data_IF_354202929099
#
_entry.id   IF_354202929099
#
_cell.length_a   1.000
_cell.length_b   1.000
_cell.length_c   1.000
_cell.angle_alpha   90.00
_cell.angle_beta   90.00
_cell.angle_gamma   90.00
#
_symmetry.space_group_name_H-M   'P 1'
#
loop_
_entity.id
_entity.type
_entity.pdbx_description
1 polymer ?
#
# COMPACT_ATOMS: atom_id res chain seq x y z
N UNK A 1 9.08 47.35 -84.61
CA UNK A 1 9.09 48.10 -83.77
C UNK A 1 8.22 47.30 -82.09
N UNK A 2 8.99 47.24 -80.56
CA UNK A 2 8.12 46.79 -79.99
C UNK A 2 7.28 45.83 -79.51
N UNK A 3 8.27 44.15 -79.18
CA UNK A 3 8.20 43.36 -77.89
C UNK A 3 6.68 43.76 -76.45
N UNK A 4 5.99 42.94 -76.47
CA UNK A 4 5.57 42.07 -75.37
C UNK A 4 6.02 40.73 -74.82
N UNK A 5 6.73 40.47 -73.89
CA UNK A 5 6.91 39.29 -73.37
C UNK A 5 5.31 39.26 -72.23
N UNK A 6 4.72 37.49 -71.64
CA UNK A 6 5.23 37.58 -70.73
C UNK A 6 4.04 35.98 -70.60
N UNK A 7 4.42 34.81 -70.32
CA UNK A 7 4.51 33.92 -69.32
C UNK A 7 2.90 33.23 -69.32
N UNK A 8 3.35 31.70 -69.33
CA UNK A 8 2.02 30.88 -68.80
C UNK A 8 2.20 30.88 -67.13
N UNK A 9 0.42 31.29 -66.60
CA UNK A 9 0.11 30.65 -65.23
C UNK A 9 -0.14 29.31 -65.20
N UNK A 10 0.65 28.78 -64.45
CA UNK A 10 0.53 27.32 -63.87
C UNK A 10 -0.38 27.50 -62.75
N UNK A 11 -1.53 27.21 -62.81
CA UNK A 11 -2.81 26.52 -61.57
C UNK A 11 -1.88 25.29 -60.74
N UNK A 12 -1.19 25.76 -59.78
CA UNK A 12 -0.44 24.97 -58.65
C UNK A 12 -2.00 25.05 -57.42
N UNK A 13 -2.42 24.29 -57.95
CA UNK A 13 -3.64 23.75 -57.06
C UNK A 13 -2.99 23.21 -55.55
N UNK A 14 -2.95 24.15 -54.74
CA UNK A 14 -2.27 24.05 -53.48
C UNK A 14 -3.69 23.21 -52.38
N UNK A 15 -3.63 21.95 -52.60
CA UNK A 15 -4.08 21.34 -51.21
C UNK A 15 -4.05 21.78 -50.32
N UNK A 16 -5.22 22.38 -49.02
CA UNK A 16 -4.81 22.19 -47.95
C UNK A 16 -4.61 21.17 -46.74
N UNK A 17 -3.43 20.60 -46.96
CA UNK A 17 -2.72 19.50 -46.16
C UNK A 17 -3.19 19.23 -44.71
N UNK A 18 -4.16 18.63 -44.25
CA UNK A 18 -5.25 18.81 -43.01
C UNK A 18 -4.34 18.68 -42.03
N UNK A 19 -4.38 20.06 -41.18
CA UNK A 19 -3.80 20.04 -39.54
C UNK A 19 -4.66 19.11 -38.56
N UNK A 20 -5.03 17.68 -39.12
CA UNK A 20 -5.74 17.03 -38.40
C UNK A 20 -5.29 16.89 -36.64
N UNK A 21 -3.60 15.67 -36.87
CA UNK A 21 -3.14 15.14 -35.80
C UNK A 21 -2.96 16.51 -34.78
N UNK A 22 -2.49 17.50 -35.40
CA UNK A 22 -2.30 18.95 -34.35
C UNK A 22 -3.13 19.62 -33.39
N UNK A 23 -4.49 19.48 -34.00
CA UNK A 23 -5.60 19.67 -33.31
C UNK A 23 -6.24 18.11 -32.24
N UNK A 24 -6.05 17.52 -32.78
CA UNK A 24 -6.26 16.14 -31.81
C UNK A 24 -5.00 15.93 -30.85
N UNK A 25 -3.75 16.32 -30.71
CA UNK A 25 -3.11 16.21 -29.82
C UNK A 25 -3.05 16.76 -28.70
N UNK A 26 -3.66 18.37 -29.29
CA UNK A 26 -4.00 19.23 -27.65
C UNK A 26 -5.25 19.38 -27.24
N UNK A 27 -6.03 17.97 -28.03
CA UNK A 27 -7.30 17.73 -27.51
C UNK A 27 -6.85 16.80 -26.42
N UNK A 28 -6.04 16.01 -26.77
CA UNK A 28 -5.44 15.23 -26.01
C UNK A 28 -4.92 14.90 -24.92
N UNK A 29 -3.98 16.13 -24.95
CA UNK A 29 -3.18 17.36 -24.12
C UNK A 29 -4.13 17.97 -22.87
N UNK A 30 -5.70 18.25 -22.99
CA UNK A 30 -6.38 19.04 -22.66
C UNK A 30 -7.79 17.99 -21.84
N UNK A 31 -8.04 16.80 -22.77
CA UNK A 31 -9.03 15.75 -22.49
C UNK A 31 -8.68 14.70 -22.01
N UNK A 32 -7.31 14.54 -22.22
CA UNK A 32 -6.85 12.94 -22.05
C UNK A 32 -6.39 12.56 -20.61
N UNK A 33 -6.17 11.43 -20.03
CA UNK A 33 -5.80 11.59 -18.71
C UNK A 33 -4.29 12.26 -19.02
N UNK A 34 -4.08 12.50 -16.98
CA UNK A 34 -3.49 13.19 -16.78
C UNK A 34 -2.89 12.23 -15.32
N UNK A 35 -1.77 11.77 -14.98
CA UNK A 35 -0.99 11.76 -13.88
C UNK A 35 -1.77 11.68 -12.51
N UNK A 36 -2.03 11.15 -12.00
CA UNK A 36 -2.97 11.62 -10.72
C UNK A 36 -1.49 12.46 -9.68
N UNK A 37 -2.05 13.47 -9.50
CA UNK A 37 -1.16 14.37 -8.57
C UNK A 37 -0.69 13.92 -7.51
N UNK A 38 -1.12 13.38 -6.43
CA UNK A 38 -1.07 12.32 -5.04
C UNK A 38 0.11 11.41 -5.49
N UNK A 39 -0.12 10.71 -6.72
CA UNK A 39 0.63 9.78 -6.68
C UNK A 39 2.33 10.07 -7.47
N UNK A 40 1.97 11.22 -8.23
CA UNK A 40 3.31 11.80 -8.45
C UNK A 40 3.95 12.24 -7.44
N UNK A 41 3.38 13.38 -6.05
CA UNK A 41 3.87 13.67 -4.99
C UNK A 41 4.48 12.46 -4.41
N UNK A 42 3.98 11.26 -4.48
CA UNK A 42 4.48 10.32 -3.33
C UNK A 42 5.61 9.59 -4.54
N UNK A 43 6.02 9.46 -5.87
CA UNK A 43 6.65 8.90 -6.38
C UNK A 43 8.27 9.51 -6.55
N UNK A 44 8.23 11.29 -6.00
CA UNK A 44 8.63 12.27 -6.19
C UNK A 44 9.69 12.26 -4.91
N UNK A 45 8.59 12.31 -3.67
CA UNK A 45 9.37 12.22 -2.42
C UNK A 45 10.20 10.88 -2.22
N UNK A 46 9.37 9.75 -2.50
CA UNK A 46 10.20 8.44 -2.11
C UNK A 46 11.55 8.86 -3.28
N UNK A 47 11.68 8.91 -4.71
CA UNK A 47 12.93 9.80 -5.15
C UNK A 47 13.76 10.47 -4.28
N UNK A 48 13.20 11.20 -4.10
CA UNK A 48 14.36 11.86 -2.98
C UNK A 48 14.55 11.56 -1.88
N UNK A 49 14.00 10.81 -0.93
CA UNK A 49 14.48 10.07 0.24
C UNK A 49 15.26 9.00 -0.31
N UNK A 50 14.93 8.32 -1.52
CA UNK A 50 15.85 7.06 -1.86
C UNK A 50 17.32 7.95 -2.20
N UNK A 51 17.45 8.85 -2.71
CA UNK A 51 18.92 9.97 -2.96
C UNK A 51 19.04 10.02 -1.56
N UNK A 52 18.43 11.11 -0.62
CA UNK A 52 19.19 11.11 0.58
C UNK A 52 19.75 9.95 1.73
N UNK A 53 19.20 9.05 1.73
CA UNK A 53 19.24 7.45 2.55
C UNK A 53 20.57 7.18 1.40
N UNK A 54 20.94 7.14 0.62
CA UNK A 54 21.80 6.42 0.17
C UNK A 54 22.88 5.79 0.58
N UNK A 55 23.81 6.95 1.48
CA UNK A 55 24.91 6.90 1.88
C UNK A 55 24.65 6.66 3.45
N UNK A 56 23.52 7.29 4.00
CA UNK A 56 23.16 6.69 5.71
C UNK A 56 22.60 5.38 6.02
N UNK A 57 21.50 4.69 5.00
CA UNK A 57 21.36 3.71 5.17
C UNK A 57 20.85 3.06 3.80
N UNK A 58 21.45 1.88 3.28
CA UNK A 58 21.25 1.39 1.81
C UNK A 58 19.96 0.60 1.65
N UNK A 59 19.55 -0.06 2.63
CA UNK A 59 18.31 -0.84 2.78
C UNK A 59 17.07 0.15 2.25
N UNK A 60 17.38 1.26 3.05
CA UNK A 60 15.88 2.45 3.61
C UNK A 60 15.97 3.02 2.13
N UNK A 61 17.21 3.18 1.56
CA UNK A 61 17.48 3.98 0.09
C UNK A 61 17.06 2.92 -1.08
N UNK A 62 17.31 1.33 -0.47
CA UNK A 62 16.54 0.85 -1.07
C UNK A 62 14.80 0.81 -1.61
N UNK A 63 14.38 0.59 -0.62
CA UNK A 63 12.96 0.63 -0.04
C UNK A 63 12.36 2.07 -0.73
N UNK A 64 12.87 2.93 -0.51
CA UNK A 64 12.66 3.81 -1.12
C UNK A 64 12.39 4.42 -2.95
N UNK A 65 13.52 3.60 -3.43
CA UNK A 65 13.81 3.58 -4.43
C UNK A 65 12.60 2.86 -4.75
N UNK A 66 12.49 1.44 -4.72
CA UNK A 66 11.31 0.57 -5.40
C UNK A 66 10.47 0.91 -5.20
N UNK A 67 10.14 1.73 -4.16
CA UNK A 67 8.65 2.47 -3.50
C UNK A 67 8.07 3.31 -4.70
N UNK A 68 8.96 4.49 -5.23
CA UNK A 68 9.09 5.26 -6.29
C UNK A 68 8.92 4.86 -7.63
N UNK A 69 9.91 3.80 -7.89
CA UNK A 69 9.61 3.06 -9.35
C UNK A 69 8.06 2.08 -9.31
N UNK A 70 7.44 1.42 -8.44
CA UNK A 70 6.04 1.03 -8.15
C UNK A 70 5.01 2.22 -8.56
N UNK A 71 5.78 3.64 -7.59
CA UNK A 71 4.25 4.35 -7.82
C UNK A 71 4.43 5.48 -9.29
N UNK A 72 5.94 5.40 -9.83
CA UNK A 72 5.23 5.81 -11.40
C UNK A 72 5.33 4.53 -12.64
N UNK A 73 5.00 3.64 -11.93
CA UNK A 73 4.71 2.21 -12.66
C UNK A 73 2.92 2.11 -12.66
N UNK A 74 2.71 2.63 -11.56
CA UNK A 74 1.15 3.03 -11.10
C UNK A 74 0.77 4.00 -12.01
N UNK A 75 1.84 4.87 -11.85
CA UNK A 75 0.98 6.73 -12.84
C UNK A 75 0.54 5.79 -14.25
N UNK A 76 2.00 5.20 -15.18
CA UNK A 76 1.65 4.73 -16.28
C UNK A 76 0.71 3.88 -16.67
N UNK A 77 0.14 3.03 -15.44
CA UNK A 77 -0.69 1.83 -15.59
C UNK A 77 -2.02 2.41 -15.91
N UNK A 78 -2.35 3.48 -15.03
CA UNK A 78 -3.58 4.95 -15.01
C UNK A 78 -3.69 6.08 -16.48
N UNK A 79 -2.69 5.85 -16.61
CA UNK A 79 -2.59 6.79 -17.95
C UNK A 79 -2.80 5.95 -19.28
N UNK A 80 -2.24 5.00 -19.37
CA UNK A 80 -2.55 3.79 -20.39
C UNK A 80 -1.15 4.55 -21.62
N UNK A 81 -1.60 3.33 -22.96
CA UNK A 81 -0.97 3.87 -23.77
C UNK A 81 -2.01 3.77 -24.66
N UNK A 82 -0.71 4.77 -25.99
CA UNK A 82 -1.28 5.45 -26.92
C UNK A 82 -1.37 4.28 -27.89
N UNK A 83 -1.26 4.31 -29.48
CA UNK A 83 -1.41 2.99 -30.40
C UNK A 83 0.18 3.23 -30.85
N UNK A 84 1.02 3.84 -30.45
CA UNK A 84 2.79 3.86 -30.54
C UNK A 84 2.86 3.10 -29.13
N UNK A 85 2.52 2.64 -27.94
CA UNK A 85 2.73 2.25 -27.04
C UNK A 85 3.64 3.11 -26.15
N UNK A 86 3.46 4.68 -26.50
CA UNK A 86 4.01 5.23 -25.16
C UNK A 86 2.93 6.15 -24.39
N UNK A 87 2.88 6.69 -23.24
CA UNK A 87 2.17 7.53 -22.55
C UNK A 87 1.73 8.74 -23.09
N UNK A 88 0.45 9.16 -22.59
CA UNK A 88 0.04 10.14 -23.43
C UNK A 88 1.21 11.61 -22.55
N UNK A 89 1.43 12.77 -23.64
CA UNK A 89 2.33 13.89 -22.68
C UNK A 89 1.87 14.26 -22.03
N UNK A 90 0.73 14.63 -21.30
CA UNK A 90 -0.36 15.37 -20.72
C UNK A 90 0.30 14.00 -18.68
N UNK A 91 0.80 13.01 -18.80
CA UNK A 91 0.91 11.91 -18.16
C UNK A 91 2.27 11.75 -17.63
N UNK A 92 3.25 12.95 -18.54
CA UNK A 92 4.36 13.30 -18.06
C UNK A 92 4.87 13.66 -16.66
N UNK A 93 5.54 12.76 -15.85
CA UNK A 93 6.00 13.12 -14.70
C UNK A 93 8.01 13.22 -14.48
N UNK A 94 8.16 14.62 -13.95
CA UNK A 94 9.40 14.70 -13.60
C UNK A 94 10.43 13.69 -13.06
N UNK A 95 11.11 12.68 -13.27
CA UNK A 95 11.67 11.96 -12.08
C UNK A 95 12.81 12.17 -11.57
N UNK A 96 13.52 13.89 -12.36
CA UNK A 96 14.50 14.22 -11.74
C UNK A 96 14.31 14.94 -10.62
N UNK A 97 14.34 14.60 -9.17
CA UNK A 97 14.30 15.18 -7.94
C UNK A 97 15.42 15.39 -7.15
N UNK A 98 15.69 16.23 -6.51
CA UNK A 98 16.63 16.68 -6.01
C UNK A 98 16.26 15.90 -4.87
N UNK A 99 17.75 15.42 -3.69
CA UNK A 99 17.57 15.06 -2.93
C UNK A 99 17.44 15.83 -2.05
N UNK A 100 15.97 15.19 -0.83
CA UNK A 100 15.95 16.21 0.23
C UNK A 100 16.78 16.14 1.16
N UNK A 101 17.51 16.99 2.12
CA UNK A 101 17.88 17.47 3.01
C UNK A 101 18.01 16.47 4.21
N UNK A 102 18.70 15.13 4.32
CA UNK A 102 18.48 14.17 5.44
C UNK A 102 19.66 14.04 6.45
N UNK A 103 19.61 13.68 7.55
CA UNK A 103 20.65 13.19 8.80
C UNK A 103 20.02 12.62 9.46
N UNK A 104 18.68 11.94 9.66
CA UNK A 104 18.12 10.99 10.40
C UNK A 104 17.23 10.12 9.72
N UNK A 105 17.75 8.50 9.27
CA UNK A 105 17.22 7.84 8.42
C UNK A 105 16.18 7.71 9.40
N UNK A 106 15.38 7.67 10.87
CA UNK A 106 14.18 7.23 11.51
C UNK A 106 13.35 8.52 11.31
N UNK A 107 13.70 10.18 11.06
CA UNK A 107 13.27 11.25 9.98
C UNK A 107 12.25 11.00 8.90
N UNK A 108 12.85 10.85 8.37
CA UNK A 108 12.90 10.14 7.07
C UNK A 108 11.37 9.27 6.57
N UNK A 109 12.09 7.91 7.06
CA UNK A 109 10.73 7.23 6.95
C UNK A 109 10.02 7.32 7.67
N UNK A 110 9.41 7.76 9.13
CA UNK A 110 8.72 8.17 9.26
C UNK A 110 7.49 9.89 9.00
N UNK A 111 8.49 10.50 8.28
CA UNK A 111 8.04 11.64 7.70
C UNK A 111 7.14 10.73 6.20
N UNK A 112 7.91 9.98 5.81
CA UNK A 112 7.48 9.00 4.51
C UNK A 112 6.16 8.00 5.06
N UNK A 113 6.38 7.78 5.91
CA UNK A 113 5.19 6.95 6.48
C UNK A 113 4.05 8.04 6.78
N UNK A 114 4.03 8.74 7.15
CA UNK A 114 3.09 9.66 7.24
C UNK A 114 2.80 10.73 6.30
N UNK A 115 3.52 11.15 5.07
CA UNK A 115 2.45 11.11 3.72
C UNK A 115 1.90 10.18 3.21
N UNK A 116 2.83 9.38 3.52
CA UNK A 116 1.97 8.05 2.33
C UNK A 116 0.09 7.64 2.75
N UNK A 117 0.14 8.11 4.58
CA UNK A 117 -1.20 7.86 5.16
C UNK A 117 -2.21 9.16 4.94
N UNK A 118 -1.54 9.92 4.42
CA UNK A 118 -1.96 11.64 4.13
C UNK A 118 -2.84 10.84 2.94
N UNK A 119 -2.24 10.83 2.02
CA UNK A 119 -2.72 10.42 0.36
C UNK A 119 -3.12 9.48 0.19
N UNK A 120 -4.01 8.85 0.80
CA UNK A 120 -4.83 7.18 0.98
C UNK A 120 -5.94 7.88 0.24
N UNK A 121 -6.72 8.91 0.61
CA UNK A 121 -7.61 9.34 0.62
C UNK A 121 -7.52 10.49 -1.31
N UNK A 122 -6.76 10.20 -1.53
CA UNK A 122 -6.30 11.17 -2.38
C UNK A 122 -6.28 10.95 -4.08
N UNK A 123 -5.32 9.50 -3.25
CA UNK A 123 -5.03 8.90 -5.14
C UNK A 123 -6.17 7.77 -5.36
N UNK A 124 -6.51 7.60 -6.86
CA UNK A 124 -7.54 7.10 -7.75
C UNK A 124 -7.65 5.46 -6.49
N UNK A 125 -8.72 5.34 -6.31
CA UNK A 125 -9.21 3.83 -5.89
C UNK A 125 -8.13 3.03 -6.25
N UNK A 126 -8.27 2.36 -7.55
CA UNK A 126 -7.13 1.29 -8.10
C UNK A 126 -6.00 1.60 -7.30
N UNK A 127 -5.18 2.72 -7.28
CA UNK A 127 -4.36 2.41 -6.55
C UNK A 127 -3.82 2.57 -5.38
N UNK A 128 -5.06 2.53 -4.10
CA UNK A 128 -4.81 2.38 -2.94
C UNK A 128 -4.24 1.71 -2.25
N UNK A 129 -4.37 0.23 -2.63
CA UNK A 129 -3.99 -0.89 -2.66
C UNK A 129 -2.44 -1.00 -2.35
N UNK A 130 -1.70 -0.50 -3.66
CA UNK A 130 -0.05 -0.58 -3.17
C UNK A 130 0.19 0.84 -2.14
N UNK A 131 -0.66 1.82 -2.49
CA UNK A 131 -0.61 2.76 -1.19
C UNK A 131 -0.67 2.25 0.00
N UNK A 132 -1.30 1.41 0.82
CA UNK A 132 -1.35 0.85 1.24
C UNK A 132 -0.39 -0.19 1.74
N UNK A 133 0.05 -1.00 0.65
CA UNK A 133 1.38 -2.11 1.03
C UNK A 133 2.54 -1.19 0.86
N UNK A 134 3.04 0.12 0.60
CA UNK A 134 4.02 0.99 0.60
C UNK A 134 4.14 1.66 2.23
N UNK A 135 2.74 2.01 2.77
CA UNK A 135 2.74 2.17 3.96
C UNK A 135 2.95 1.69 5.27
N UNK A 136 2.72 -0.08 4.89
CA UNK A 136 2.80 -0.91 5.96
C UNK A 136 4.24 -1.59 6.06
N UNK A 137 4.81 -1.26 4.16
CA UNK A 137 6.75 -1.54 4.88
C UNK A 137 7.53 -0.93 5.08
N UNK A 138 6.89 1.15 5.15
CA UNK A 138 7.56 1.81 5.99
C UNK A 138 7.08 2.01 7.46
N UNK A 139 6.00 1.32 8.16
CA UNK A 139 5.27 1.53 9.52
C UNK A 139 6.71 0.13 9.77
N UNK A 140 6.40 -0.99 8.99
CA UNK A 140 7.05 -2.29 9.63
C UNK A 140 9.01 -1.63 9.92
N UNK A 141 9.71 -0.89 8.97
CA UNK A 141 10.75 -0.15 9.10
C UNK A 141 10.85 0.38 10.67
N UNK A 142 9.84 0.81 10.67
CA UNK A 142 9.91 2.06 12.14
C UNK A 142 9.44 2.01 13.43
N UNK A 143 9.54 0.12 12.80
CA UNK A 143 9.51 -0.72 14.61
C UNK A 143 8.60 -0.38 16.08
N UNK A 144 7.76 0.95 15.47
CA UNK A 144 6.93 1.11 16.18
C UNK A 144 5.69 0.28 16.03
N UNK A 145 5.27 -0.17 18.04
CA UNK A 145 4.22 -1.00 18.40
C UNK A 145 3.09 -0.68 18.15
N UNK A 146 1.91 -1.03 17.28
CA UNK A 146 0.68 -0.20 16.89
C UNK A 146 0.24 0.06 18.56
N UNK A 147 -0.58 1.00 18.78
CA UNK A 147 -1.18 1.84 19.61
C UNK A 147 -2.59 0.98 19.87
N UNK A 148 -3.47 1.60 20.95
CA UNK A 148 -4.75 1.12 21.03
C UNK A 148 -5.34 1.71 20.17
N UNK A 149 -6.40 0.14 19.48
CA UNK A 149 -7.85 0.11 18.45
C UNK A 149 -8.40 1.36 18.89
N UNK A 150 -8.61 2.58 17.80
CA UNK A 150 -9.53 3.49 18.06
C UNK A 150 -10.88 2.98 18.36
N UNK A 151 -11.74 4.02 18.56
CA UNK A 151 -13.08 4.04 18.49
C UNK A 151 -13.67 3.65 17.24
N UNK A 152 -14.54 2.48 17.25
CA UNK A 152 -15.35 2.15 15.67
C UNK A 152 -16.18 2.36 16.02
N UNK A 153 -16.63 3.05 14.15
CA UNK A 153 -17.84 2.92 13.64
C UNK A 153 -19.19 1.46 13.06
N UNK A 154 -20.06 1.56 13.20
CA UNK A 154 -20.83 0.65 12.94
C UNK A 154 -20.55 -0.13 11.68
N UNK A 155 -19.76 0.77 10.71
CA UNK A 155 -19.65 0.41 9.06
C UNK A 155 -18.26 -0.58 9.54
N UNK A 156 -17.19 -0.31 10.83
CA UNK A 156 -15.94 -0.83 10.75
C UNK A 156 -16.71 -2.23 11.74
N UNK A 157 -17.47 -2.47 12.66
CA UNK A 157 -17.94 -3.72 13.17
C UNK A 157 -18.07 -5.19 13.02
N UNK A 158 -18.04 -5.40 11.48
CA UNK A 158 -18.16 -6.46 10.82
C UNK A 158 -16.76 -7.32 10.97
N UNK A 159 -16.27 -6.33 9.94
CA UNK A 159 -14.68 -6.50 9.96
C UNK A 159 -13.50 -6.48 10.75
N UNK A 160 -13.80 -5.50 12.31
CA UNK A 160 -13.39 -6.36 13.18
C UNK A 160 -13.60 -7.07 13.69
N UNK A 161 -14.74 -7.98 14.10
CA UNK A 161 -15.60 -9.11 14.33
C UNK A 161 -14.60 -10.46 13.78
N UNK A 162 -14.74 -9.76 12.03
CA UNK A 162 -14.15 -10.69 11.51
C UNK A 162 -12.32 -11.01 12.23
N UNK A 163 -11.90 -9.70 11.98
CA UNK A 163 -10.65 -9.78 12.79
C UNK A 163 -10.58 -10.31 14.16
N UNK A 164 -11.23 -10.33 14.77
CA UNK A 164 -11.09 -10.70 16.24
C UNK A 164 -10.97 -12.19 16.29
N UNK A 165 -12.28 -13.27 15.25
CA UNK A 165 -12.22 -14.16 14.93
C UNK A 165 -11.37 -14.88 14.97
N UNK A 166 -10.57 -14.38 13.94
CA UNK A 166 -8.72 -14.65 13.56
C UNK A 166 -7.77 -14.59 14.18
N UNK A 167 -7.69 -13.71 14.90
CA UNK A 167 -7.03 -13.67 16.43
C UNK A 167 -7.20 -14.60 17.10
N UNK A 168 -8.34 -14.86 18.02
CA UNK A 168 -8.33 -16.33 18.54
C UNK A 168 -8.05 -17.60 17.53
N UNK A 169 -8.23 -17.99 16.60
CA UNK A 169 -7.28 -18.86 15.52
C UNK A 169 -5.79 -18.32 15.91
N UNK A 170 -5.51 -17.22 15.71
CA UNK A 170 -3.72 -17.46 15.96
C UNK A 170 -3.66 -18.23 17.38
N UNK A 171 -4.22 -17.64 18.62
CA UNK A 171 -3.96 -17.69 19.47
C UNK A 171 -4.22 -19.36 19.88
N UNK A 172 -5.17 -19.96 19.52
CA UNK A 172 -5.51 -21.39 19.62
C UNK A 172 -4.08 -22.21 18.92
N UNK A 173 -3.56 -21.50 17.81
CA UNK A 173 -3.08 -22.50 16.32
C UNK A 173 -1.43 -22.29 17.36
N UNK A 174 -1.12 -21.60 17.61
CA UNK A 174 0.31 -21.55 18.36
C UNK A 174 0.60 -21.97 19.55
N UNK A 175 -1.03 -22.01 20.53
CA UNK A 175 -1.28 -23.10 22.00
C UNK A 175 -0.82 -24.34 21.26
N UNK A 176 -1.71 -24.69 20.31
CA UNK A 176 -1.47 -25.69 19.88
C UNK A 176 0.03 -26.48 19.18
N UNK A 177 0.37 -25.87 18.67
CA UNK A 177 1.82 -25.80 17.89
C UNK A 177 2.97 -26.06 19.21
N UNK A 178 2.90 -25.65 20.00
CA UNK A 178 3.69 -25.45 21.45
C UNK A 178 3.85 -26.39 22.20
N UNK A 179 2.53 -27.57 21.89
CA UNK A 179 2.87 -29.17 22.45
C UNK A 179 3.75 -30.15 21.74
N UNK A 180 4.53 -29.42 20.23
CA UNK A 180 5.06 -30.17 19.43
C UNK A 180 6.50 -29.74 18.87
N UNK A 181 6.49 -28.11 19.69
CA UNK A 181 7.59 -27.66 19.31
C UNK A 181 9.50 -27.70 19.83
N UNK A 182 10.06 -27.55 19.14
CA UNK A 182 11.25 -27.80 19.76
C UNK A 182 11.87 -26.53 20.70
N UNK A 183 12.64 -26.89 21.86
CA UNK A 183 12.96 -25.86 22.76
C UNK A 183 13.52 -24.44 22.30
N UNK A 184 13.82 -24.11 21.02
CA UNK A 184 14.07 -23.12 20.56
C UNK A 184 13.08 -22.44 20.22
N UNK A 185 11.77 -23.14 19.47
CA UNK A 185 11.51 -22.29 19.81
C UNK A 185 9.96 -21.81 20.28
N UNK A 186 10.39 -22.21 21.62
CA UNK A 186 9.35 -21.35 22.71
C UNK A 186 9.26 -20.00 22.71
N UNK A 187 10.67 -18.97 22.84
CA UNK A 187 10.93 -17.96 23.14
C UNK A 187 9.95 -16.77 21.82
N UNK A 188 10.23 -17.75 20.32
CA UNK A 188 9.58 -17.07 19.58
C UNK A 188 7.68 -17.31 19.58
N UNK A 189 7.31 -18.26 20.35
CA UNK A 189 5.78 -18.48 20.39
C UNK A 189 4.81 -17.83 21.50
N UNK A 190 5.80 -17.22 22.55
CA UNK A 190 5.41 -16.87 23.39
C UNK A 190 5.69 -15.32 22.86
N UNK A 191 6.82 -14.47 22.60
CA UNK A 191 6.29 -13.43 21.81
C UNK A 191 4.80 -12.96 20.99
N UNK A 192 5.27 -14.25 20.14
CA UNK A 192 3.50 -13.89 18.91
C UNK A 192 2.45 -14.10 19.92
N UNK A 193 2.56 -15.07 20.96
CA UNK A 193 1.06 -15.28 21.88
C UNK A 193 0.59 -13.93 22.40
N UNK A 194 1.56 -12.93 23.14
CA UNK A 194 1.60 -11.97 23.82
C UNK A 194 1.40 -10.80 22.73
N UNK A 195 1.55 -10.97 21.33
CA UNK A 195 1.24 -10.47 20.59
C UNK A 195 -0.58 -10.21 20.02
N UNK A 196 -0.64 -11.40 19.59
CA UNK A 196 -1.76 -11.77 19.12
C UNK A 196 -3.01 -11.74 20.11
N UNK A 197 -2.83 -12.11 21.79
CA UNK A 197 -3.55 -11.80 22.99
C UNK A 197 -3.95 -10.36 23.15
N UNK A 198 -2.90 -9.39 22.99
CA UNK A 198 -3.04 -8.14 23.20
C UNK A 198 -4.17 -7.42 21.73
N UNK A 199 -3.92 -7.88 20.66
CA UNK A 199 -4.74 -7.46 20.00
C UNK A 199 -6.24 -8.06 20.05
N UNK A 200 -6.69 -9.19 20.36
CA UNK A 200 -7.80 -9.57 20.83
C UNK A 200 -8.58 -8.39 21.88
N UNK A 201 -7.40 -8.25 23.00
CA UNK A 201 -7.65 -7.39 24.21
C UNK A 201 -8.24 -6.12 23.49
N UNK A 202 -7.58 -5.49 22.65
CA UNK A 202 -8.07 -4.36 21.77
C UNK A 202 -9.17 -4.56 21.27
N UNK A 203 -9.29 -5.45 20.21
CA UNK A 203 -10.76 -6.00 19.34
C UNK A 203 -12.15 -6.24 20.10
N UNK A 204 -12.01 -6.58 21.25
CA UNK A 204 -12.77 -7.09 22.45
C UNK A 204 -13.24 -5.78 22.57
N UNK A 205 -11.96 -4.64 23.40
CA UNK A 205 -12.57 -3.14 23.91
C UNK A 205 -13.44 -2.25 22.95
N UNK A 206 -12.59 -2.35 21.61
CA UNK A 206 -13.39 -1.77 20.53
C UNK A 206 -15.06 -2.66 19.82
N UNK A 207 -15.44 -3.44 20.23
CA UNK A 207 -16.49 -4.12 19.34
C UNK A 207 -17.60 -4.40 20.79
N UNK A 208 -17.08 -3.75 22.06
CA UNK A 208 -17.96 -4.20 23.57
C UNK A 208 -19.05 -2.70 23.00
N UNK A 209 -17.82 -1.73 22.85
CA UNK A 209 -18.71 -0.33 22.67
C UNK A 209 -20.33 -0.62 21.32
N UNK A 210 -20.27 -1.43 20.87
CA UNK A 210 -21.06 -1.29 19.42
C UNK A 210 -22.14 -3.15 19.54
N UNK A 211 -21.82 -3.85 20.34
CA UNK A 211 -22.75 -4.92 21.12
C UNK A 211 -21.90 -6.15 21.53
N UNK A 212 -22.81 -7.18 21.29
CA UNK A 212 -22.25 -8.39 21.25
C UNK A 212 -20.60 -8.73 20.41
N UNK A 213 -20.01 -9.40 21.31
CA UNK A 213 -18.48 -9.46 21.09
C UNK A 213 -18.20 -10.84 20.75
N UNK A 214 -18.07 -11.45 19.36
CA UNK A 214 -17.64 -12.64 19.47
C UNK A 214 -16.70 -13.78 20.37
N UNK A 215 -17.09 -14.91 20.79
CA UNK A 215 -16.34 -15.54 21.45
C UNK A 215 -15.61 -16.29 21.47
N UNK A 216 -14.61 -17.27 21.85
CA UNK A 216 -13.37 -18.02 20.97
C UNK A 216 -14.50 -19.21 20.55
N UNK A 217 -13.87 -20.19 19.74
CA UNK A 217 -14.66 -21.48 19.14
C UNK A 217 -13.65 -22.28 19.96
N UNK A 218 -14.50 -23.68 20.40
CA UNK A 218 -13.82 -24.41 21.42
C UNK A 218 -12.49 -25.20 20.82
N UNK A 219 -12.47 -24.77 19.08
CA UNK A 219 -11.20 -25.62 18.47
C UNK A 219 -11.93 -25.07 17.18
N UNK A 220 -10.59 -25.19 16.37
CA UNK A 220 -10.43 -24.19 14.67
C UNK A 220 -9.83 -25.18 13.87
N UNK A 221 -10.20 -25.22 12.76
CA UNK A 221 -9.04 -25.50 11.76
C UNK A 221 -7.99 -25.40 11.71
N UNK A 222 -6.95 -26.39 11.24
CA UNK A 222 -5.72 -25.93 10.38
C UNK A 222 -5.85 -25.25 9.43
N UNK A 223 -5.13 -24.07 8.75
CA UNK A 223 -5.12 -22.94 7.59
C UNK A 223 -4.72 -24.60 5.82
N UNK A 224 -3.93 -25.23 6.39
CA UNK A 224 -3.76 -26.38 5.60
C UNK A 224 -3.94 -27.59 5.53
N UNK A 225 -4.84 -27.76 6.56
CA UNK A 225 -5.30 -28.83 7.25
C UNK A 225 -4.70 -30.09 7.61
N UNK A 226 -3.27 -29.45 7.90
CA UNK A 226 -2.43 -30.75 8.58
C UNK A 226 -2.04 -30.08 9.91
N UNK A 227 -2.31 -30.42 10.94
CA UNK A 227 -1.87 -30.57 12.33
C UNK A 227 -0.50 -30.79 12.36
N UNK A 228 0.13 -30.07 13.52
CA UNK A 228 1.85 -30.42 13.67
C UNK A 228 1.75 -31.68 14.81
N UNK A 229 2.80 -32.42 14.39
CA UNK A 229 3.04 -33.76 15.00
C UNK A 229 4.41 -34.09 15.72
N UNK A 230 5.47 -33.05 15.37
CA UNK A 230 6.56 -33.67 15.82
C UNK A 230 7.12 -32.26 15.30
N UNK A 231 8.91 -31.72 15.71
CA UNK A 231 9.35 -30.24 16.24
C UNK A 231 9.10 -29.69 14.78
N UNK A 232 9.58 -30.74 13.73
CA UNK A 232 9.72 -29.75 12.46
C UNK A 232 8.30 -29.33 11.79
N UNK A 233 7.55 -30.42 11.62
CA UNK A 233 6.10 -29.89 11.57
C UNK A 233 5.77 -28.48 12.45
N UNK A 234 5.93 -28.54 13.25
CA UNK A 234 5.62 -27.42 14.19
C UNK A 234 6.36 -25.95 13.56
N UNK A 235 7.43 -26.20 13.69
CA UNK A 235 8.11 -25.00 12.64
C UNK A 235 7.63 -24.54 11.43
N UNK A 236 7.05 -25.46 10.38
CA UNK A 236 6.42 -25.21 9.36
C UNK A 236 5.25 -24.55 9.54
N UNK A 237 4.61 -25.39 10.50
CA UNK A 237 2.93 -24.65 11.33
C UNK A 237 3.32 -23.27 11.59
N UNK A 238 4.07 -22.92 12.78
CA UNK A 238 4.35 -21.65 12.95
C UNK A 238 4.84 -20.41 11.81
N UNK A 239 5.49 -20.85 10.81
CA UNK A 239 5.73 -20.04 9.70
C UNK A 239 4.31 -19.85 8.51
N UNK A 240 3.85 -20.85 8.99
CA UNK A 240 2.57 -20.85 7.85
C UNK A 240 1.44 -19.94 8.58
N UNK A 241 1.23 -19.65 9.72
CA UNK A 241 0.69 -18.78 10.80
C UNK A 241 0.94 -17.36 10.63
N UNK A 242 2.69 -17.30 10.39
CA UNK A 242 3.17 -15.94 10.62
C UNK A 242 3.02 -15.15 8.94
N UNK A 243 2.87 -15.98 8.15
CA UNK A 243 2.47 -15.84 6.79
C UNK A 243 0.94 -15.31 6.23
N UNK A 244 0.28 -16.34 6.97
CA UNK A 244 -1.33 -15.89 6.72
C UNK A 244 -1.74 -15.01 7.77
N UNK A 245 -1.13 -14.58 9.11
CA UNK A 245 -1.43 -13.28 9.60
C UNK A 245 -0.92 -12.11 8.62
N UNK A 246 0.34 -11.98 8.37
CA UNK A 246 0.83 -11.20 7.00
C UNK A 246 -0.04 -10.54 6.12
N UNK A 247 -0.34 -11.86 5.61
CA UNK A 247 -1.84 -11.41 4.39
C UNK A 247 -3.14 -11.44 5.42
N UNK A 248 -3.54 -11.42 6.23
CA UNK A 248 -4.57 -11.40 6.69
C UNK A 248 -5.15 -9.69 7.02
N UNK A 249 -3.92 -9.29 7.76
CA UNK A 249 -4.40 -7.65 8.02
C UNK A 249 -3.55 -6.78 7.32
N UNK A 250 -2.78 -7.12 6.25
CA UNK A 250 -2.88 -6.24 4.68
C UNK A 250 -3.95 -6.00 3.78
N UNK A 251 -4.73 -7.68 3.77
CA UNK A 251 -5.96 -7.78 3.33
C UNK A 251 -7.08 -6.46 4.48
N UNK A 252 -6.73 -6.78 5.17
CA UNK A 252 -8.03 -5.85 5.47
C UNK A 252 -7.70 -4.57 6.05
N UNK A 253 -6.27 -3.90 6.26
CA UNK A 253 -5.86 -2.51 5.73
C UNK A 253 -6.31 -1.92 4.17
N UNK A 254 -6.13 -2.96 3.33
CA UNK A 254 -6.51 -2.67 1.88
C UNK A 254 -7.77 -2.60 2.34
N UNK A 255 -8.71 -3.31 1.88
CA UNK A 255 -9.91 -2.99 2.41
C UNK A 255 -10.50 -2.06 2.93
N UNK A 256 -10.09 -1.63 3.75
CA UNK A 256 -10.75 0.14 4.72
C UNK A 256 -10.77 0.94 3.69
N UNK A 257 -9.45 1.15 3.10
CA UNK A 257 -8.68 1.67 2.08
C UNK A 257 -9.57 1.99 1.10
N UNK A 258 -10.18 0.85 0.45
CA UNK A 258 -11.00 1.06 -0.71
C UNK A 258 -12.38 1.35 0.13
N UNK A 259 -13.12 1.21 1.25
CA UNK A 259 -14.35 2.10 1.82
C UNK A 259 -14.17 3.22 2.21
N UNK A 260 -13.34 3.95 2.22
CA UNK A 260 -12.94 5.55 2.14
C UNK A 260 -14.04 6.38 1.46
N UNK A 261 -15.13 7.06 2.00
CA UNK A 261 -15.69 8.29 1.85
C UNK A 261 -15.81 9.41 1.85
N UNK A 262 -15.81 10.46 1.30
CA UNK A 262 -14.86 11.90 1.18
C UNK A 262 -16.00 12.78 2.31
N UNK A 263 -16.62 11.90 3.68
CA UNK A 263 -17.57 13.06 4.44
C UNK A 263 -17.42 12.73 5.83
N UNK A 264 -17.97 13.49 6.54
CA UNK A 264 -17.70 13.46 8.05
C UNK A 264 -17.28 12.09 8.90
N UNK A 265 -17.45 11.22 8.59
CA UNK A 265 -16.66 9.66 9.09
C UNK A 265 -15.49 9.67 8.90
N UNK A 266 -14.67 10.60 8.13
CA UNK A 266 -13.55 10.13 7.91
C UNK A 266 -12.29 10.27 8.43
N UNK A 267 -12.53 11.04 9.64
CA UNK A 267 -11.64 10.87 10.39
C UNK A 267 -11.67 9.80 11.35
N UNK A 268 -12.75 9.49 11.95
CA UNK A 268 -12.58 7.37 12.50
C UNK A 268 -12.35 6.73 11.40
N UNK A 269 -12.60 6.78 10.45
CA UNK A 269 -11.99 5.62 9.04
C UNK A 269 -11.09 5.85 8.98
N UNK A 270 -9.83 6.98 8.85
CA UNK A 270 -8.85 7.51 8.61
C UNK A 270 -7.92 6.77 10.00
N UNK A 271 -8.67 6.52 11.31
CA UNK A 271 -7.79 6.26 12.79
C UNK A 271 -7.79 4.62 12.28
N UNK A 272 -9.38 3.93 12.29
CA UNK A 272 -9.06 2.72 11.84
C UNK A 272 -8.49 2.39 11.03
N UNK A 273 -8.20 2.53 9.36
CA UNK A 273 -7.34 2.54 8.56
C UNK A 273 -5.91 2.45 8.82
N UNK A 274 -5.31 3.50 9.80
CA UNK A 274 -3.58 3.78 10.61
C UNK A 274 -3.78 2.63 11.39
N UNK A 275 -4.82 1.78 12.24
CA UNK A 275 -4.15 1.00 12.95
C UNK A 275 -3.84 -0.07 12.29
N UNK A 276 -5.08 -0.33 11.58
CA UNK A 276 -4.88 -1.92 10.61
C UNK A 276 -3.73 -1.82 9.96
N UNK A 277 -3.04 -0.72 9.32
CA UNK A 277 -1.61 -0.75 8.57
C UNK A 277 -0.78 -0.86 9.73
N UNK A 278 -0.74 -0.36 11.10
CA UNK A 278 0.53 -0.63 12.34
C UNK A 278 0.12 -1.99 12.24
N UNK A 279 -1.08 -2.57 13.18
CA UNK A 279 -1.44 -4.04 13.06
C UNK A 279 -0.27 -5.26 12.02
N UNK A 280 -0.83 -4.74 10.77
CA UNK A 280 -0.35 -5.19 9.36
C UNK A 280 1.68 -5.02 9.47
N UNK A 281 2.02 -3.54 9.55
CA UNK A 281 3.29 -3.49 9.97
C UNK A 281 3.99 -5.01 11.02
N UNK A 282 3.32 -4.78 12.36
CA UNK A 282 3.56 -5.85 13.19
C UNK A 282 3.36 -7.29 12.67
N UNK A 283 2.51 -7.73 12.07
CA UNK A 283 2.60 -9.07 11.70
C UNK A 283 3.83 -8.96 10.31
N UNK A 284 4.29 -8.74 9.49
CA UNK A 284 5.44 -8.32 8.52
C UNK A 284 6.51 -8.76 9.47
N UNK A 285 6.80 -8.14 11.00
CA UNK A 285 8.20 -8.17 11.60
C UNK A 285 8.25 -9.81 12.29
N UNK A 286 7.24 -10.28 11.71
CA UNK A 286 7.21 -12.12 12.42
C UNK A 286 7.75 -13.02 11.06
N UNK A 287 6.90 -12.05 9.81
CA UNK A 287 7.30 -13.02 8.50
C UNK A 287 9.10 -12.78 7.80
N UNK A 288 9.70 -13.15 8.28
CA UNK A 288 10.83 -12.95 7.74
C UNK A 288 11.41 -14.29 6.23
N UNK A 289 11.39 -13.58 5.45
CA UNK A 289 11.35 -14.02 4.08
C UNK A 289 12.86 -14.78 4.06
#
# INVERSE_FOLDING_TARGET
MNRRVVVPALFLCAAPWLSGCQATDAVVDYFGPHADPALASLAQAASADAEALKELDVDAASLRAQQAEELYAEIDRLCGRNEEGEAPRSCEVDHDVEPREAADVSAVLGDASAATEEQLDHVAPESRALVVAQAIALEARNGKEPGDAPELTTAEQDQAAELLEWEYQQVYALDFARSYAAPDLEETIDERLTVHEHRVLELQTALEKLGAVPQPAAAYDSPDGALPHDGDSARDFIDIIAHNDTLKWTDAATRAAATAESDSKAEATSAWRRWLIAVAAQSHRFHTA
#
